data_IF_664835343957
#
_entry.id   IF_664835343957
#
_cell.length_a   1.000
_cell.length_b   1.000
_cell.length_c   1.000
_cell.angle_alpha   90.00
_cell.angle_beta   90.00
_cell.angle_gamma   90.00
#
_symmetry.space_group_name_H-M   'P 1'
#
loop_
_entity.id
_entity.type
_entity.pdbx_description
1 polymer ?
#
# COMPACT_ATOMS: atom_id res chain seq x y z
N UNK A 1 -38.52 -12.54 62.09
CA UNK A 1 -38.26 -10.77 62.07
C UNK A 1 -36.87 -10.51 61.70
N UNK A 2 -37.00 -9.99 60.55
CA UNK A 2 -36.31 -8.79 59.78
C UNK A 2 -34.16 -9.18 60.02
N UNK A 3 -33.47 -8.24 58.97
CA UNK A 3 -33.95 -7.97 57.50
C UNK A 3 -33.06 -8.17 56.29
N UNK A 4 -32.80 -7.71 55.19
CA UNK A 4 -31.60 -8.00 54.33
C UNK A 4 -30.66 -6.93 53.89
N UNK A 5 -29.45 -6.89 53.11
CA UNK A 5 -30.11 -6.53 51.91
C UNK A 5 -29.52 -7.67 50.72
N UNK A 6 -30.41 -7.70 49.40
CA UNK A 6 -30.39 -6.85 48.26
C UNK A 6 -29.37 -7.11 47.69
N UNK A 7 -29.29 -8.33 46.88
CA UNK A 7 -29.47 -8.74 45.34
C UNK A 7 -28.96 -8.31 44.14
N UNK A 8 -28.06 -8.85 43.78
CA UNK A 8 -27.94 -8.73 41.73
C UNK A 8 -29.27 -9.64 41.25
N UNK A 9 -29.11 -9.94 40.43
CA UNK A 9 -28.53 -9.16 38.90
C UNK A 9 -29.70 -8.41 38.08
N UNK A 10 -28.97 -7.76 37.10
CA UNK A 10 -30.17 -7.54 35.76
C UNK A 10 -29.39 -7.71 34.10
N UNK A 11 -29.99 -8.85 33.73
CA UNK A 11 -29.54 -9.56 32.34
C UNK A 11 -29.78 -8.11 31.43
N UNK A 12 -27.96 -8.10 30.75
CA UNK A 12 -27.92 -7.93 29.46
C UNK A 12 -28.55 -8.84 28.65
N UNK A 13 -29.46 -8.62 28.00
CA UNK A 13 -30.17 -9.24 26.90
C UNK A 13 -29.33 -9.10 25.32
N UNK A 14 -29.11 -10.17 25.19
CA UNK A 14 -28.35 -10.74 23.89
C UNK A 14 -29.34 -10.50 22.91
N UNK A 15 -29.55 -9.67 22.12
CA UNK A 15 -30.15 -9.70 21.03
C UNK A 15 -29.66 -10.11 19.93
N UNK A 16 -30.37 -10.93 18.97
CA UNK A 16 -29.88 -11.64 18.18
C UNK A 16 -29.30 -10.89 16.59
N UNK A 17 -28.06 -11.42 15.84
CA UNK A 17 -27.49 -11.09 15.03
C UNK A 17 -28.55 -10.43 13.64
N UNK A 18 -29.46 -9.24 13.97
CA UNK A 18 -29.56 -8.87 12.85
C UNK A 18 -28.63 -8.64 11.57
N UNK A 19 -29.15 -9.79 10.48
CA UNK A 19 -28.81 -9.74 8.93
C UNK A 19 -29.46 -9.05 8.42
N UNK A 20 -29.02 -7.70 8.23
CA UNK A 20 -29.80 -6.84 7.37
C UNK A 20 -29.74 -6.93 5.59
N UNK A 21 -30.50 -7.04 4.94
CA UNK A 21 -30.58 -7.10 3.63
C UNK A 21 -30.15 -5.74 3.21
N UNK A 22 -29.53 -5.99 1.79
CA UNK A 22 -29.14 -5.11 1.30
C UNK A 22 -30.82 -3.74 0.73
N UNK A 23 -31.60 -4.29 0.55
CA UNK A 23 -32.76 -3.76 0.44
C UNK A 23 -33.22 -2.82 1.53
N UNK A 24 -32.96 -3.54 3.18
CA UNK A 24 -33.36 -3.30 4.08
C UNK A 24 -32.58 -2.06 4.87
N UNK A 25 -31.55 -2.01 4.61
CA UNK A 25 -30.18 -0.90 4.48
C UNK A 25 -30.33 0.62 4.13
N UNK A 26 -30.84 0.38 2.61
CA UNK A 26 -31.18 1.33 2.11
C UNK A 26 -31.99 2.77 2.21
N UNK A 27 -33.42 1.66 2.97
CA UNK A 27 -34.59 2.29 3.94
C UNK A 27 -34.22 3.31 4.51
N UNK A 28 -33.29 2.29 5.51
CA UNK A 28 -32.65 3.60 6.87
C UNK A 28 -31.55 4.91 6.81
N UNK A 29 -30.83 4.08 5.58
CA UNK A 29 -30.08 5.14 5.53
C UNK A 29 -29.84 6.58 5.08
N UNK A 30 -31.34 6.73 4.59
CA UNK A 30 -31.76 7.89 4.26
C UNK A 30 -31.63 8.77 5.65
N UNK A 31 -31.74 8.50 6.60
CA UNK A 31 -31.82 9.73 7.93
C UNK A 31 -30.65 9.01 8.62
N UNK A 32 -29.26 8.69 8.41
CA UNK A 32 -28.40 8.65 9.65
C UNK A 32 -26.85 8.73 8.71
N UNK A 33 -26.39 9.30 7.70
CA UNK A 33 -25.07 9.97 7.67
C UNK A 33 -25.01 11.18 8.20
N UNK A 34 -24.16 11.18 9.32
CA UNK A 34 -23.48 12.40 9.85
C UNK A 34 -23.33 12.27 11.51
N UNK A 35 -22.90 11.24 11.72
CA UNK A 35 -22.84 11.14 13.38
C UNK A 35 -21.61 9.79 13.06
N UNK A 36 -20.28 9.86 13.09
CA UNK A 36 -19.17 9.46 14.20
C UNK A 36 -18.32 10.38 14.27
N UNK A 37 -18.36 10.84 15.44
CA UNK A 37 -17.63 11.83 15.86
C UNK A 37 -16.25 11.29 16.77
N UNK A 38 -15.24 11.15 15.89
CA UNK A 38 -13.97 10.37 16.03
C UNK A 38 -13.48 11.58 16.84
N UNK A 39 -13.00 11.92 17.87
CA UNK A 39 -12.40 12.72 18.40
C UNK A 39 -10.83 13.71 17.22
N UNK A 40 -10.71 14.89 17.12
CA UNK A 40 -10.02 15.55 16.46
C UNK A 40 -8.81 15.36 17.68
N UNK A 41 -7.96 15.04 17.09
CA UNK A 41 -6.73 15.19 18.04
C UNK A 41 -6.28 15.96 17.59
N UNK A 42 -5.86 16.81 18.38
CA UNK A 42 -5.35 18.53 18.24
C UNK A 42 -3.80 18.30 18.21
N UNK A 43 -3.28 17.05 17.62
CA UNK A 43 -1.95 16.48 17.45
C UNK A 43 -1.70 17.07 15.79
N UNK A 44 -2.88 17.20 14.86
CA UNK A 44 -2.49 17.56 13.62
C UNK A 44 -2.34 19.08 13.58
N UNK A 45 -0.85 19.73 13.52
CA UNK A 45 -0.88 21.32 13.39
C UNK A 45 -0.62 21.92 12.37
N UNK A 46 -0.70 23.27 12.26
CA UNK A 46 -1.05 23.69 11.32
C UNK A 46 1.12 24.20 10.76
N UNK A 47 1.68 24.22 11.76
CA UNK A 47 2.88 23.46 11.21
C UNK A 47 2.99 22.35 10.50
N UNK A 48 2.07 21.12 11.00
CA UNK A 48 2.23 19.83 9.85
C UNK A 48 1.77 20.33 8.49
N UNK A 49 0.96 21.26 8.40
CA UNK A 49 0.22 21.78 7.11
C UNK A 49 1.23 22.26 6.46
N UNK A 50 1.91 23.02 7.08
CA UNK A 50 2.72 23.97 6.18
C UNK A 50 4.05 23.24 6.15
N UNK A 51 4.83 22.20 6.86
CA UNK A 51 5.98 21.07 6.04
C UNK A 51 5.42 20.38 5.28
N UNK A 52 4.27 20.32 5.24
CA UNK A 52 3.67 19.34 3.60
C UNK A 52 3.61 20.59 2.62
N UNK A 53 3.14 21.84 2.57
CA UNK A 53 2.95 22.63 1.79
C UNK A 53 4.42 23.33 0.87
N UNK A 54 5.33 23.58 1.94
CA UNK A 54 7.22 23.45 1.64
C UNK A 54 7.41 22.44 1.45
N UNK A 55 7.25 20.64 1.52
CA UNK A 55 7.72 19.63 0.80
C UNK A 55 6.97 19.67 -0.71
N UNK A 56 5.77 19.88 -0.45
CA UNK A 56 5.63 19.93 -2.20
C UNK A 56 5.93 20.87 -3.17
N UNK A 57 5.82 22.02 -2.55
CA UNK A 57 6.85 23.25 -3.41
C UNK A 57 8.31 23.03 -3.79
N UNK A 58 9.44 22.50 -2.73
CA UNK A 58 10.60 21.66 -2.35
C UNK A 58 10.39 20.55 -3.58
N UNK A 59 9.49 19.71 -4.29
CA UNK A 59 9.73 18.62 -5.12
C UNK A 59 9.18 19.38 -6.51
N UNK A 60 8.28 20.21 -6.66
CA UNK A 60 7.68 20.77 -8.03
C UNK A 60 8.96 22.12 -8.28
N UNK A 61 9.99 22.48 -7.16
CA UNK A 61 11.18 22.72 -7.82
C UNK A 61 12.46 22.19 -8.13
N UNK A 62 12.38 20.91 -7.88
CA UNK A 62 13.37 19.56 -8.35
C UNK A 62 13.10 19.02 -9.28
N UNK A 63 12.04 19.36 -9.79
CA UNK A 63 11.76 18.54 -11.22
C UNK A 63 12.57 18.93 -11.96
N UNK A 64 13.43 17.93 -12.60
CA UNK A 64 14.61 18.06 -13.62
C UNK A 64 15.72 18.87 -13.22
N UNK A 65 16.29 18.79 -11.75
CA UNK A 65 17.10 19.65 -11.63
C UNK A 65 17.84 18.65 -10.23
N UNK A 66 17.79 17.16 -10.33
CA UNK A 66 18.11 16.16 -9.71
C UNK A 66 19.50 16.03 -9.88
N UNK A 67 20.42 15.25 -9.18
CA UNK A 67 21.75 14.62 -9.77
C UNK A 67 21.83 13.93 -10.97
N UNK A 68 20.54 13.47 -11.37
CA UNK A 68 20.49 12.36 -12.98
C UNK A 68 20.26 13.31 -14.25
N UNK A 69 20.04 14.85 -13.76
CA UNK A 69 19.68 15.61 -14.80
C UNK A 69 18.20 15.54 -15.08
N UNK A 70 17.20 16.02 -16.37
CA UNK A 70 15.97 15.93 -16.68
C UNK A 70 15.20 14.16 -17.21
N UNK A 71 15.14 14.14 -15.47
CA UNK A 71 14.01 12.72 -16.13
C UNK A 71 12.82 12.76 -16.78
N UNK A 72 12.28 13.59 -16.95
CA UNK A 72 10.36 13.62 -17.87
C UNK A 72 10.69 13.26 -18.89
N UNK A 73 9.23 12.14 -19.27
CA UNK A 73 9.05 11.59 -19.70
C UNK A 73 7.47 11.76 -20.39
N UNK A 74 7.61 11.38 -21.70
CA UNK A 74 6.15 11.20 -22.29
C UNK A 74 5.30 9.87 -21.80
N UNK A 75 4.58 9.48 -20.90
CA UNK A 75 4.04 8.65 -20.40
C UNK A 75 5.13 7.54 -19.80
N UNK A 76 4.83 6.39 -19.56
CA UNK A 76 5.43 4.85 -18.90
C UNK A 76 6.06 4.62 -20.16
N UNK A 77 5.64 4.48 -20.80
CA UNK A 77 6.32 3.79 -21.95
C UNK A 77 7.26 4.72 -22.58
N UNK A 78 7.68 5.66 -22.68
CA UNK A 78 8.90 6.20 -22.80
C UNK A 78 10.07 6.21 -22.11
N UNK A 79 10.21 5.36 -20.87
CA UNK A 79 11.10 4.77 -20.24
C UNK A 79 12.07 3.71 -21.15
N UNK A 80 11.74 3.62 -22.52
CA UNK A 80 12.50 3.19 -23.06
C UNK A 80 14.01 3.64 -23.62
N UNK A 81 13.90 4.79 -23.27
CA UNK A 81 15.17 5.87 -22.88
C UNK A 81 15.76 5.34 -22.27
N UNK A 82 15.71 4.88 -21.70
CA UNK A 82 16.51 4.87 -19.97
C UNK A 82 17.62 3.32 -20.67
N UNK A 83 17.33 2.74 -21.65
CA UNK A 83 17.89 1.46 -21.79
C UNK A 83 17.39 0.43 -21.05
N UNK A 84 17.05 0.53 -20.22
CA UNK A 84 16.76 -0.82 -19.24
C UNK A 84 15.61 -1.39 -19.86
N UNK A 85 14.59 -0.76 -20.59
CA UNK A 85 13.56 -1.42 -21.18
C UNK A 85 13.34 -1.28 -22.42
N UNK A 86 12.69 -1.94 -23.37
CA UNK A 86 11.89 -2.02 -24.44
C UNK A 86 10.34 -1.92 -24.62
N UNK A 87 9.67 -2.11 -25.78
CA UNK A 87 8.36 -1.99 -26.13
C UNK A 87 8.06 -3.41 -26.40
N UNK A 88 7.66 -4.62 -25.95
CA UNK A 88 6.90 -5.41 -26.34
C UNK A 88 5.73 -5.51 -27.57
N UNK A 89 5.64 -6.74 -27.73
CA UNK A 89 4.66 -6.55 -29.66
C UNK A 89 3.31 -6.30 -28.80
N UNK A 90 3.03 -6.18 -27.35
CA UNK A 90 1.49 -6.58 -26.55
C UNK A 90 1.52 -5.07 -26.42
N UNK A 91 2.78 -4.39 -26.21
CA UNK A 91 2.74 -2.51 -25.59
C UNK A 91 3.38 -2.63 -24.22
N UNK A 92 3.39 -3.51 -23.53
CA UNK A 92 3.80 -3.85 -22.49
C UNK A 92 5.71 -3.25 -22.14
N UNK A 93 6.28 -2.88 -20.85
CA UNK A 93 7.29 -2.79 -21.23
C UNK A 93 8.38 -3.60 -20.54
N UNK A 94 9.16 -4.18 -21.31
CA UNK A 94 10.07 -5.92 -20.99
C UNK A 94 11.29 -4.95 -20.31
N UNK A 95 11.77 -5.55 -19.65
CA UNK A 95 12.93 -5.54 -19.27
C UNK A 95 14.10 -6.38 -20.25
N UNK A 96 15.44 -5.53 -20.78
CA UNK A 96 16.24 -5.76 -21.99
C UNK A 96 17.58 -6.31 -20.55
N UNK A 97 17.86 -5.98 -19.44
CA UNK A 97 19.39 -6.19 -18.60
C UNK A 97 18.50 -7.24 -17.67
N UNK A 98 19.57 -7.99 -17.51
CA UNK A 98 19.64 -8.90 -16.24
C UNK A 98 19.38 -8.14 -14.98
N UNK A 99 18.70 -9.08 -14.04
CA UNK A 99 17.86 -8.48 -12.89
C UNK A 99 18.06 -9.43 -11.73
N UNK A 100 18.16 -9.32 -10.81
CA UNK A 100 17.94 -10.42 -9.56
C UNK A 100 16.82 -10.77 -9.24
N UNK A 101 16.80 -11.54 -8.94
CA UNK A 101 15.48 -12.50 -8.76
C UNK A 101 14.48 -11.41 -7.75
N UNK A 102 13.74 -10.47 -8.40
CA UNK A 102 13.26 -9.43 -8.34
C UNK A 102 12.25 -9.56 -7.00
N UNK A 103 11.82 -9.10 -6.00
CA UNK A 103 10.50 -9.71 -5.08
C UNK A 103 9.91 -7.71 -4.64
N UNK A 104 9.22 -7.74 -5.58
CA UNK A 104 7.78 -6.33 -5.41
C UNK A 104 6.71 -6.42 -4.25
N UNK A 105 7.58 -5.72 -3.32
CA UNK A 105 6.84 -5.90 -1.92
C UNK A 105 5.85 -5.37 -1.57
N UNK A 106 5.27 -4.65 -3.10
CA UNK A 106 3.96 -3.42 -2.28
C UNK A 106 3.41 -3.61 -3.98
N UNK A 107 2.09 -4.23 -4.03
CA UNK A 107 0.94 -4.73 -4.83
C UNK A 107 -0.23 -4.60 -4.34
N UNK A 108 -1.55 -4.38 -5.00
CA UNK A 108 -2.67 -4.56 -4.57
C UNK A 108 -3.47 -5.39 -5.94
N UNK A 109 -4.55 -5.59 -5.19
CA UNK A 109 -5.57 -6.53 -6.58
C UNK A 109 -6.83 -5.82 -6.34
N UNK A 110 -7.71 -5.51 -7.48
CA UNK A 110 -8.97 -4.91 -8.02
C UNK A 110 -9.94 -5.39 -6.62
N UNK A 111 -9.99 -3.77 -5.96
CA UNK A 111 -11.26 -3.53 -4.97
C UNK A 111 -12.70 -3.39 -5.62
N UNK A 112 -13.37 -3.68 -4.46
CA UNK A 112 -14.66 -3.13 -4.93
C UNK A 112 -15.02 -3.16 -2.99
N UNK A 113 -15.92 -2.00 -2.57
CA UNK A 113 -16.71 -1.94 -1.27
C UNK A 113 -18.33 -1.55 -1.65
N UNK A 114 -18.77 -1.88 -0.54
CA UNK A 114 -20.23 -2.12 -0.30
C UNK A 114 -20.87 -2.38 -1.13
N UNK A 115 -21.63 -1.41 -2.43
CA UNK A 115 -22.96 -2.12 -3.01
C UNK A 115 -22.09 -2.43 -4.42
N UNK A 116 -20.83 -2.22 -4.60
CA UNK A 116 -19.99 -2.56 -5.85
C UNK A 116 -19.89 -3.95 -5.92
N UNK A 117 -20.27 -4.54 -7.01
CA UNK A 117 -20.14 -5.99 -8.40
C UNK A 117 -18.50 -6.37 -7.52
N UNK A 118 -18.22 -7.51 -6.90
CA UNK A 118 -17.21 -8.04 -6.71
C UNK A 118 -15.91 -8.23 -8.24
N UNK A 119 -15.04 -7.33 -8.20
CA UNK A 119 -14.24 -7.75 -9.06
C UNK A 119 -13.39 -9.19 -9.54
N UNK A 120 -13.67 -9.40 -10.50
CA UNK A 120 -13.25 -11.27 -10.85
C UNK A 120 -11.86 -11.05 -11.04
N UNK A 121 -11.10 -11.49 -10.15
CA UNK A 121 -9.61 -11.49 -9.65
C UNK A 121 -8.87 -12.76 -10.82
N UNK A 122 -9.50 -13.36 -11.47
CA UNK A 122 -8.97 -14.05 -11.95
C UNK A 122 -9.46 -13.98 -14.09
N UNK A 123 -10.13 -12.62 -14.39
CA UNK A 123 -10.50 -12.08 -14.93
C UNK A 123 -9.03 -11.76 -15.76
N UNK A 124 -8.73 -12.35 -17.26
CA UNK A 124 -7.59 -11.58 -18.31
C UNK A 124 -8.31 -10.70 -18.95
N UNK A 125 -7.69 -9.22 -18.91
CA UNK A 125 -7.99 -8.13 -19.99
C UNK A 125 -6.39 -7.90 -20.95
N UNK A 126 -7.33 -7.19 -21.62
CA UNK A 126 -6.43 -6.81 -22.68
C UNK A 126 -5.14 -5.85 -21.97
N UNK A 127 -5.39 -5.17 -20.91
CA UNK A 127 -4.31 -4.00 -20.66
C UNK A 127 -4.28 -3.54 -18.80
N UNK A 128 -4.21 -3.61 -17.91
CA UNK A 128 -4.26 -2.84 -17.18
C UNK A 128 -4.21 -1.45 -17.00
N UNK A 129 -5.39 -0.91 -16.40
CA UNK A 129 -6.00 0.47 -16.19
C UNK A 129 -5.62 1.01 -15.04
N UNK A 130 -4.06 1.68 -14.59
CA UNK A 130 -3.55 2.55 -13.71
C UNK A 130 -4.40 3.25 -12.94
N UNK A 131 -4.55 3.87 -11.56
CA UNK A 131 -4.97 4.40 -11.12
C UNK A 131 -4.33 6.18 -11.94
N UNK A 132 -2.72 6.00 -11.78
CA UNK A 132 -1.90 7.02 -12.94
C UNK A 132 -1.77 6.37 -14.09
N UNK A 133 -2.65 6.53 -15.12
CA UNK A 133 -2.66 5.69 -15.80
C UNK A 133 -2.05 6.95 -17.34
N UNK A 134 -0.73 7.48 -17.62
CA UNK A 134 -0.30 8.82 -18.21
C UNK A 134 -0.12 7.92 -19.81
N UNK A 135 -0.40 7.05 -19.90
CA UNK A 135 -0.35 6.51 -21.26
C UNK A 135 -1.66 5.79 -22.05
N UNK A 136 -2.60 6.19 -21.10
CA UNK A 136 -4.08 6.68 -21.40
C UNK A 136 -4.50 7.43 -21.78
N UNK A 137 -4.05 8.18 -21.71
CA UNK A 137 -4.28 9.93 -22.70
C UNK A 137 -3.73 10.18 -23.75
N UNK A 138 -4.48 11.13 -24.93
CA UNK A 138 -3.27 11.25 -26.20
C UNK A 138 -3.48 13.00 -26.11
N UNK A 139 -2.60 13.33 -25.91
CA UNK A 139 -1.25 12.49 -26.03
C UNK A 139 -1.14 12.02 -24.39
N UNK A 140 0.21 10.98 -24.79
CA UNK A 140 0.65 10.76 -22.84
C UNK A 140 0.29 11.77 -21.99
N UNK A 141 0.57 12.01 -20.32
CA UNK A 141 0.89 13.03 -20.06
C UNK A 141 2.30 12.84 -19.54
N UNK A 142 3.15 13.63 -19.26
CA UNK A 142 4.10 14.05 -18.98
C UNK A 142 4.53 12.72 -17.48
N UNK A 143 5.14 12.11 -17.55
CA UNK A 143 5.99 11.27 -16.05
C UNK A 143 6.91 11.98 -16.03
N UNK A 144 7.18 12.81 -14.72
CA UNK A 144 8.53 13.09 -14.17
C UNK A 144 9.03 12.18 -12.92
N UNK A 145 10.13 11.39 -12.87
CA UNK A 145 10.62 10.92 -11.99
C UNK A 145 11.11 11.40 -10.65
N UNK A 146 11.26 12.81 -10.72
CA UNK A 146 12.28 13.19 -9.93
C UNK A 146 11.31 13.56 -8.58
N UNK A 147 10.07 14.23 -9.32
CA UNK A 147 9.02 14.23 -8.04
C UNK A 147 8.35 12.85 -7.30
N UNK A 148 7.97 13.30 -6.40
CA UNK A 148 6.41 12.23 -5.98
C UNK A 148 5.82 12.08 -7.16
N UNK A 149 5.20 10.78 -7.05
CA UNK A 149 4.68 9.99 -8.34
C UNK A 149 3.10 10.70 -8.38
N UNK A 150 2.82 10.92 -7.09
CA UNK A 150 1.47 11.83 -7.04
C UNK A 150 1.13 12.94 -7.60
N UNK A 151 2.49 13.96 -7.76
CA UNK A 151 2.53 15.33 -8.50
C UNK A 151 2.41 15.03 -9.52
N UNK A 152 2.35 13.85 -10.65
CA UNK A 152 2.62 14.06 -12.04
C UNK A 152 0.73 13.90 -12.37
N UNK A 153 -0.14 13.39 -11.45
CA UNK A 153 -1.85 13.55 -11.61
C UNK A 153 -2.16 15.02 -11.94
N UNK A 154 -2.63 14.97 -13.49
CA UNK A 154 -3.01 16.01 -13.77
C UNK A 154 -4.35 16.66 -13.18
N UNK A 155 -5.19 17.80 -13.49
CA UNK A 155 -6.38 17.49 -12.52
C UNK A 155 -7.51 17.09 -12.98
N UNK A 156 -7.39 16.52 -14.64
CA UNK A 156 -8.47 15.28 -14.77
C UNK A 156 -8.21 13.81 -13.79
N UNK A 157 -7.06 13.80 -13.81
CA UNK A 157 -7.04 12.25 -13.35
C UNK A 157 -7.33 12.45 -11.75
N UNK A 158 -7.07 13.51 -11.01
CA UNK A 158 -7.19 13.56 -9.58
C UNK A 158 -9.22 13.78 -9.55
N UNK A 159 -9.66 14.11 -10.80
CA UNK A 159 -11.11 14.45 -10.78
C UNK A 159 -11.37 12.89 -11.14
N UNK A 160 -10.83 12.22 -11.63
CA UNK A 160 -11.32 10.90 -12.42
C UNK A 160 -11.34 9.77 -11.26
N UNK A 161 -9.80 10.26 -10.45
CA UNK A 161 -9.62 9.28 -9.37
C UNK A 161 -10.58 9.21 -8.58
N UNK A 162 -11.00 10.75 -8.12
CA UNK A 162 -12.27 10.49 -7.26
C UNK A 162 -13.62 9.70 -7.60
N UNK A 163 -13.71 9.77 -9.15
CA UNK A 163 -15.04 9.30 -9.36
C UNK A 163 -15.07 8.09 -9.33
N UNK A 164 -13.59 7.10 -9.86
CA UNK A 164 -13.31 5.95 -10.57
C UNK A 164 -13.71 5.23 -8.11
N UNK A 165 -13.30 5.98 -7.23
CA UNK A 165 -12.83 6.09 -5.83
C UNK A 165 -14.37 5.64 -5.55
N UNK A 166 -15.47 6.68 -5.79
CA UNK A 166 -17.15 6.88 -5.76
C UNK A 166 -17.89 5.44 -6.46
N UNK A 167 -17.10 5.31 -7.97
CA UNK A 167 -17.85 4.42 -8.44
C UNK A 167 -17.68 2.67 -7.77
N UNK A 168 -15.96 2.71 -7.13
CA UNK A 168 -15.40 1.49 -6.96
C UNK A 168 -16.43 1.06 -5.62
N UNK A 169 -16.81 2.08 -4.82
CA UNK A 169 -18.04 2.10 -3.50
C UNK A 169 -19.57 1.90 -3.95
N UNK A 170 -19.95 2.00 -5.33
CA UNK A 170 -21.73 1.87 -5.42
C UNK A 170 -21.57 1.22 -6.25
N UNK A 171 -21.02 0.81 -7.80
CA UNK A 171 -21.05 0.47 -8.84
C UNK A 171 -20.40 -0.25 -9.71
N UNK A 172 -18.42 -0.56 -9.08
CA UNK A 172 -17.51 -0.58 -9.79
C UNK A 172 -16.57 -0.24 -10.39
N UNK A 173 -15.94 -0.02 -10.05
CA UNK A 173 -14.87 1.10 -10.98
C UNK A 173 -14.29 0.35 -12.62
N UNK A 174 -13.81 1.11 -13.54
CA UNK A 174 -13.60 0.51 -14.81
C UNK A 174 -12.08 -0.03 -14.88
N UNK A 175 -11.35 0.82 -14.03
CA UNK A 175 -9.84 0.47 -13.67
C UNK A 175 -9.67 -0.94 -12.79
N UNK A 176 -10.01 -0.81 -11.77
CA UNK A 176 -10.50 -1.96 -10.44
C UNK A 176 -10.56 -3.23 -11.38
N UNK A 177 -11.37 -3.44 -12.76
CA UNK A 177 -11.77 -4.46 -13.18
C UNK A 177 -10.67 -5.07 -13.59
N UNK A 178 -9.50 -4.16 -14.02
CA UNK A 178 -8.47 -4.49 -14.76
C UNK A 178 -7.12 -4.83 -13.71
N UNK A 179 -7.67 -5.00 -12.48
CA UNK A 179 -6.47 -5.46 -11.83
C UNK A 179 -6.31 -6.56 -11.03
N UNK A 180 -6.56 -7.33 -11.90
CA UNK A 180 -6.55 -8.91 -11.74
C UNK A 180 -4.91 -9.33 -11.74
N UNK A 181 -5.13 -11.02 -11.48
CA UNK A 181 -4.21 -11.75 -11.25
C UNK A 181 -3.69 -11.80 -12.47
N UNK A 182 -3.84 -12.51 -13.54
CA UNK A 182 -3.25 -12.62 -14.76
C UNK A 182 -3.09 -11.10 -15.38
N UNK A 183 -3.48 -10.32 -15.30
CA UNK A 183 -2.73 -8.83 -15.44
C UNK A 183 -1.67 -8.19 -14.72
N UNK A 184 -1.79 -8.28 -13.29
CA UNK A 184 -0.19 -8.36 -12.72
C UNK A 184 0.57 -9.70 -13.40
N UNK A 185 1.15 -10.80 -13.20
CA UNK A 185 1.23 -11.88 -13.63
C UNK A 185 2.29 -11.76 -15.06
N UNK A 186 0.83 -10.65 -15.62
CA UNK A 186 1.68 -10.55 -17.50
C UNK A 186 2.76 -9.77 -16.98
N UNK A 187 2.96 -8.33 -16.41
CA UNK A 187 3.69 -7.58 -16.19
C UNK A 187 5.11 -7.81 -15.48
N UNK A 188 4.46 -9.01 -14.13
CA UNK A 188 5.63 -9.17 -13.65
C UNK A 188 6.24 -10.18 -14.63
N UNK A 189 6.09 -10.90 -15.75
CA UNK A 189 6.74 -11.62 -16.58
C UNK A 189 7.73 -10.52 -17.48
N UNK A 190 6.69 -9.67 -17.81
CA UNK A 190 7.53 -8.88 -18.95
C UNK A 190 8.81 -7.99 -18.29
N UNK A 191 8.42 -7.70 -16.85
CA UNK A 191 9.79 -6.83 -15.93
C UNK A 191 10.36 -7.71 -15.35
N UNK A 192 10.39 -9.13 -15.57
CA UNK A 192 11.31 -10.40 -14.56
C UNK A 192 11.40 -10.05 -13.42
N UNK A 193 10.25 -9.45 -12.87
CA UNK A 193 9.65 -9.43 -11.18
C UNK A 193 8.82 -10.97 -11.15
N UNK A 194 10.54 -11.66 -9.95
CA UNK A 194 9.62 -12.99 -9.60
C UNK A 194 8.69 -12.65 -8.49
N UNK A 195 8.44 -12.50 -7.87
CA UNK A 195 7.29 -12.79 -6.92
C UNK A 195 7.06 -11.16 -6.63
N UNK A 196 5.71 -10.97 -6.23
CA UNK A 196 5.13 -9.82 -5.80
C UNK A 196 4.12 -9.93 -4.63
N UNK A 197 4.65 -9.11 -3.26
CA UNK A 197 3.48 -9.27 -2.21
C UNK A 197 2.17 -9.20 -2.83
N UNK A 198 0.94 -9.18 -2.47
CA UNK A 198 -0.31 -8.89 -2.23
C UNK A 198 -1.09 -8.33 -1.09
N UNK A 199 -1.24 -7.14 -1.47
CA UNK A 199 -1.40 -6.52 0.06
C UNK A 199 -2.96 -6.07 0.04
N UNK A 200 -4.02 -6.76 1.28
CA UNK A 200 -5.40 -6.63 1.04
C UNK A 200 -5.55 -5.30 1.88
N UNK A 201 -7.00 -4.60 1.60
CA UNK A 201 -6.91 -3.72 2.97
C UNK A 201 -8.27 -3.96 3.79
N UNK A 202 -8.15 -4.14 4.55
CA UNK A 202 -9.43 -4.08 5.33
C UNK A 202 -10.26 -2.80 5.97
N UNK A 203 -11.24 -2.34 4.79
CA UNK A 203 -11.92 -0.78 5.14
C UNK A 203 -12.96 -1.36 6.37
N UNK A 204 -13.04 -0.52 6.39
CA UNK A 204 -14.64 -1.05 7.58
C UNK A 204 -15.66 -0.08 7.08
N UNK A 205 -16.44 -0.38 5.92
CA UNK A 205 -17.54 -0.22 5.36
C UNK A 205 -18.65 -1.87 5.65
N UNK A 206 -19.78 -1.03 5.57
CA UNK A 206 -20.56 -2.27 5.79
C UNK A 206 -20.90 -3.11 4.21
N UNK A 207 -21.17 -4.30 4.35
CA UNK A 207 -21.35 -5.17 3.18
C UNK A 207 -19.90 -5.42 2.14
N UNK A 208 -19.04 -4.58 2.85
CA UNK A 208 -17.88 -5.09 2.65
C UNK A 208 -17.91 -6.59 2.73
N UNK A 209 -16.58 -7.63 1.80
CA UNK A 209 -16.63 -9.38 2.50
C UNK A 209 -14.85 -9.07 2.69
N UNK A 210 -14.35 -10.25 3.64
CA UNK A 210 -12.84 -10.39 3.57
C UNK A 210 -12.28 -10.00 2.68
N UNK A 211 -11.53 -8.98 2.66
CA UNK A 211 -10.12 -9.28 1.42
C UNK A 211 -9.49 -9.62 1.14
N UNK A 212 -8.79 -10.13 2.67
CA UNK A 212 -8.00 -10.99 2.74
C UNK A 212 -8.60 -12.68 2.23
N UNK A 213 -9.41 -12.80 2.65
CA UNK A 213 -9.93 -14.65 2.41
C UNK A 213 -9.98 -14.13 1.06
N UNK A 214 -10.61 -13.42 0.23
CA UNK A 214 -11.19 -13.30 -1.29
C UNK A 214 -9.74 -12.89 -1.96
N UNK A 215 -8.95 -12.59 -1.69
CA UNK A 215 -7.47 -12.56 -2.66
C UNK A 215 -6.69 -13.98 -2.39
N UNK A 216 -6.38 -14.59 -1.24
CA UNK A 216 -6.38 -16.10 -0.78
C UNK A 216 -6.90 -16.85 -1.78
N UNK A 217 -8.58 -16.91 -1.63
CA UNK A 217 -9.06 -17.87 -2.62
C UNK A 217 -8.53 -17.40 -4.33
N UNK A 218 -8.48 -16.46 -4.53
CA UNK A 218 -7.95 -15.85 -5.98
C UNK A 218 -6.65 -16.77 -6.45
N UNK A 219 -5.75 -16.46 -5.76
CA UNK A 219 -5.13 -16.87 -5.70
C UNK A 219 -4.41 -18.00 -5.72
N UNK A 220 -5.36 -19.11 -5.23
CA UNK A 220 -5.24 -20.26 -4.93
C UNK A 220 -5.72 -21.18 -6.65
N UNK A 221 -6.88 -20.59 -6.99
CA UNK A 221 -7.48 -20.85 -7.72
C UNK A 221 -6.73 -20.48 -9.08
N UNK A 222 -5.86 -19.99 -9.00
CA UNK A 222 -4.94 -19.11 -10.00
C UNK A 222 -3.74 -20.08 -10.21
N UNK A 223 -3.15 -20.67 -9.00
CA UNK A 223 -2.35 -21.44 -8.67
C UNK A 223 -1.15 -20.69 -8.74
N UNK A 224 -1.15 -19.53 -8.39
CA UNK A 224 -0.47 -18.52 -8.64
C UNK A 224 0.69 -18.22 -6.80
N UNK A 225 0.53 -19.53 -5.97
CA UNK A 225 1.60 -19.27 -4.50
C UNK A 225 3.04 -18.99 -4.96
N UNK A 226 3.41 -19.61 -6.08
CA UNK A 226 4.73 -19.08 -6.15
C UNK A 226 5.50 -18.52 -6.37
N UNK A 227 4.03 -17.37 -7.33
CA UNK A 227 4.57 -15.75 -7.79
C UNK A 227 4.52 -14.80 -7.17
N UNK A 228 2.70 -15.12 -6.18
CA UNK A 228 2.42 -14.47 -5.68
C UNK A 228 2.39 -14.19 -4.30
N UNK A 229 2.62 -13.58 -2.93
CA UNK A 229 3.23 -13.67 -1.65
C UNK A 229 1.80 -13.13 -0.93
N UNK A 230 1.27 -13.27 -0.21
CA UNK A 230 -0.35 -13.17 0.15
C UNK A 230 0.30 -12.40 1.53
N UNK A 231 -0.31 -11.35 1.63
CA UNK A 231 -0.46 -10.51 3.06
C UNK A 231 -1.74 -10.69 3.51
N UNK A 232 -2.22 -10.04 4.71
CA UNK A 232 -3.50 -9.99 5.73
C UNK A 232 -3.67 -8.68 6.02
N UNK A 233 -5.07 -8.15 6.02
CA UNK A 233 -5.45 -7.41 6.67
C UNK A 233 -6.60 -7.01 7.59
N UNK A 234 -6.30 -6.71 8.76
CA UNK A 234 -7.60 -6.61 9.67
C UNK A 234 -8.00 -5.26 10.64
N UNK A 235 -8.67 -4.47 11.01
CA UNK A 235 -9.43 -3.71 11.11
C UNK A 235 -8.86 -3.66 12.56
N UNK A 236 -8.11 -2.37 13.27
CA UNK A 236 -7.51 -2.70 14.40
C UNK A 236 -9.26 -2.70 15.49
N UNK A 237 -10.36 -2.17 15.23
CA UNK A 237 -11.33 -2.23 15.84
C UNK A 237 -12.25 -3.86 15.75
N UNK A 238 -12.07 -3.86 14.98
CA UNK A 238 -12.81 -5.45 14.91
C UNK A 238 -12.41 -6.18 16.19
N UNK A 239 -13.67 -6.92 16.58
CA UNK A 239 -13.14 -7.70 17.78
C UNK A 239 -12.72 -9.15 17.56
N UNK A 240 -12.54 -9.61 16.23
CA UNK A 240 -12.09 -10.78 15.67
C UNK A 240 -10.81 -10.57 14.94
N UNK A 241 -10.55 -9.30 14.95
CA UNK A 241 -9.53 -9.18 14.45
C UNK A 241 -8.03 -9.88 14.57
N UNK A 242 -7.82 -10.59 15.75
CA UNK A 242 -6.82 -11.32 16.32
C UNK A 242 -7.24 -12.88 15.94
N UNK A 243 -8.05 -13.29 15.83
CA UNK A 243 -8.63 -14.63 15.15
C UNK A 243 -8.51 -14.77 14.07
N UNK A 244 -9.14 -13.68 13.24
CA UNK A 244 -8.89 -13.69 11.91
C UNK A 244 -7.61 -13.85 11.25
N UNK A 245 -6.49 -12.75 11.91
CA UNK A 245 -5.22 -13.10 11.58
C UNK A 245 -4.24 -14.25 11.82
N UNK A 246 -4.61 -15.07 12.75
CA UNK A 246 -4.54 -16.13 13.72
C UNK A 246 -4.60 -17.33 12.25
N UNK A 247 -5.57 -17.37 11.71
CA UNK A 247 -6.09 -18.01 10.78
C UNK A 247 -5.79 -17.55 8.90
N UNK A 248 -5.77 -16.68 8.96
CA UNK A 248 -4.59 -16.19 7.72
C UNK A 248 -2.98 -16.79 7.85
N UNK A 249 -2.76 -16.21 9.04
CA UNK A 249 -1.20 -17.29 9.17
C UNK A 249 -1.52 -18.62 8.86
N UNK A 250 -2.43 -19.12 9.28
CA UNK A 250 -2.49 -20.80 9.28
C UNK A 250 -2.84 -21.47 7.95
N UNK A 251 -3.07 -20.05 6.74
CA UNK A 251 -3.53 -20.61 5.13
C UNK A 251 -2.40 -19.50 4.52
N UNK A 252 -1.53 -19.21 5.10
CA UNK A 252 0.48 -19.30 4.64
C UNK A 252 0.29 -17.18 4.40
N UNK A 253 -0.19 -16.39 4.81
CA UNK A 253 -0.20 -15.09 4.95
C UNK A 253 1.09 -14.75 5.51
N UNK A 254 2.26 -14.27 4.88
CA UNK A 254 3.81 -13.90 4.84
C UNK A 254 3.86 -12.31 5.32
N UNK A 255 2.94 -11.54 5.91
CA UNK A 255 2.96 -10.28 6.93
C UNK A 255 1.69 -9.48 6.25
N UNK A 256 1.02 -8.36 7.33
CA UNK A 256 0.27 -7.89 7.82
C UNK A 256 0.41 -6.38 6.59
N UNK A 257 -0.88 -6.11 5.63
CA UNK A 257 -0.86 -4.72 5.45
C UNK A 257 -1.90 -3.80 6.31
N UNK A 258 -1.70 -2.75 6.91
CA UNK A 258 -2.55 -1.59 7.37
C UNK A 258 -2.41 -0.36 6.51
N UNK A 259 -3.53 0.39 6.43
CA UNK A 259 -3.46 1.54 5.61
C UNK A 259 -4.24 2.39 6.56
N UNK A 260 -3.65 3.59 7.89
CA UNK A 260 -4.22 4.15 8.75
C UNK A 260 -5.24 4.96 8.48
N UNK A 261 -5.70 5.74 7.36
CA UNK A 261 -6.22 6.30 6.64
C UNK A 261 -7.28 6.13 5.83
N UNK A 262 -7.22 4.89 5.31
CA UNK A 262 -8.41 3.93 4.71
C UNK A 262 -9.20 3.40 5.86
N UNK A 263 -8.62 2.90 6.56
CA UNK A 263 -9.15 2.25 8.21
C UNK A 263 -9.37 2.95 9.46
N UNK A 264 -8.85 4.64 8.93
CA UNK A 264 -9.39 5.28 10.05
C UNK A 264 -9.18 5.04 11.80
N UNK A 265 -7.72 4.78 11.79
CA UNK A 265 -7.35 4.35 13.13
C UNK A 265 -5.82 5.12 13.02
N UNK A 266 -5.51 5.48 14.07
CA UNK A 266 -3.88 6.01 14.89
C UNK A 266 -3.34 4.59 15.04
N UNK A 267 -2.23 4.30 14.18
CA UNK A 267 -1.00 3.78 15.01
C UNK A 267 -0.59 3.40 16.37
N UNK A 268 -0.92 3.89 17.10
CA UNK A 268 -0.50 4.12 18.50
C UNK A 268 -1.70 3.83 19.49
N UNK A 269 -2.76 3.99 18.73
CA UNK A 269 -3.75 2.98 19.56
C UNK A 269 -3.76 1.90 20.33
N UNK A 270 -4.33 1.39 21.44
CA UNK A 270 -4.44 0.19 21.99
C UNK A 270 -4.63 -0.80 21.20
N UNK A 271 -5.40 -0.88 20.53
CA UNK A 271 -6.37 -1.84 19.54
C UNK A 271 -5.54 -2.22 18.61
N UNK A 272 -5.02 -1.27 17.63
CA UNK A 272 -3.64 -1.42 16.82
C UNK A 272 -2.72 -2.17 17.63
N UNK A 273 -1.76 -1.79 19.00
CA UNK A 273 -0.78 -2.64 19.73
C UNK A 273 -1.21 -3.81 19.65
N UNK A 274 -2.38 -4.06 19.77
CA UNK A 274 -3.08 -5.64 19.90
C UNK A 274 -2.72 -6.39 18.60
N UNK A 275 -2.58 -5.48 17.77
CA UNK A 275 -2.33 -6.63 16.48
C UNK A 275 -0.63 -6.78 16.09
N UNK A 276 -0.21 -5.56 16.47
CA UNK A 276 1.52 -5.90 16.25
C UNK A 276 1.93 -7.06 17.27
N UNK A 277 1.56 -7.20 19.01
CA UNK A 277 2.01 -7.96 20.07
C UNK A 277 1.81 -9.48 19.11
N UNK A 278 0.65 -9.47 18.32
CA UNK A 278 0.52 -10.74 17.64
C UNK A 278 0.96 -11.49 16.50
N UNK A 279 1.21 -10.14 15.10
CA UNK A 279 2.53 -10.21 14.75
C UNK A 279 3.85 -10.26 15.10
N UNK A 280 3.72 -9.99 15.96
CA UNK A 280 5.31 -10.07 16.71
C UNK A 280 5.40 -11.86 17.12
N UNK A 281 4.24 -12.23 17.98
CA UNK A 281 4.51 -13.85 17.97
C UNK A 281 4.08 -14.58 16.94
N UNK A 282 3.64 -14.36 15.73
CA UNK A 282 3.30 -14.97 14.39
C UNK A 282 4.71 -14.82 13.56
N UNK A 283 5.57 -13.93 13.84
CA UNK A 283 7.10 -13.34 13.19
C UNK A 283 6.17 -12.68 11.98
N UNK A 284 5.20 -11.84 11.90
CA UNK A 284 4.88 -11.52 10.19
C UNK A 284 5.10 -9.83 10.45
N UNK A 285 6.13 -9.59 9.36
CA UNK A 285 6.00 -8.18 8.88
C UNK A 285 4.66 -7.50 8.90
N UNK A 286 4.79 -6.45 9.56
CA UNK A 286 4.12 -4.99 9.15
C UNK A 286 4.15 -4.07 8.05
N UNK A 287 3.60 -3.79 7.10
CA UNK A 287 3.46 -2.78 6.31
C UNK A 287 2.55 -1.71 6.45
N UNK A 288 2.84 -0.45 6.80
CA UNK A 288 1.92 0.87 6.64
C UNK A 288 1.81 1.34 5.54
N UNK A 289 1.08 1.82 4.67
CA UNK A 289 0.95 3.30 4.04
C UNK A 289 0.94 4.13 5.26
N UNK A 290 2.07 4.75 4.86
CA UNK A 290 2.75 5.88 6.07
C UNK A 290 3.16 6.96 5.61
N UNK A 291 2.78 7.56 6.55
CA UNK A 291 3.32 9.59 5.83
C UNK A 291 1.87 9.80 4.71
N UNK A 292 2.08 11.39 4.70
CA UNK A 292 1.26 12.02 3.87
C UNK A 292 1.70 12.04 2.27
N UNK A 293 0.40 11.59 1.84
CA UNK A 293 0.59 11.71 0.34
C UNK A 293 0.10 12.74 -0.34
N UNK A 294 -0.46 13.57 0.31
CA UNK A 294 -0.86 15.21 -0.31
C UNK A 294 -2.29 15.54 -1.12
N UNK A 295 -2.24 14.13 -1.28
CA UNK A 295 -3.91 13.98 -2.27
C UNK A 295 -4.97 14.01 -1.42
N UNK A 296 -4.69 13.21 -0.47
CA UNK A 296 -5.85 12.60 0.86
C UNK A 296 -6.91 13.67 1.40
N UNK A 297 -8.02 13.73 1.31
CA UNK A 297 -8.46 14.67 2.26
C UNK A 297 -7.95 15.38 3.74
N UNK A 298 -7.51 16.21 4.24
CA UNK A 298 -7.19 16.58 5.37
C UNK A 298 -7.14 15.92 6.40
N UNK A 299 -8.80 15.78 6.77
CA UNK A 299 -9.29 15.01 8.16
C UNK A 299 -8.62 13.44 7.92
N UNK A 300 -8.39 13.28 6.94
CA UNK A 300 -7.53 11.78 7.42
C UNK A 300 -5.95 11.67 7.14
N UNK A 301 -5.28 12.87 7.54
CA UNK A 301 -3.87 13.19 7.39
C UNK A 301 -3.43 13.07 9.02
N UNK A 302 -4.12 13.25 9.88
CA UNK A 302 -3.63 12.84 11.42
C UNK A 302 -2.90 11.53 11.11
N UNK A 303 -3.99 10.18 10.24
CA UNK A 303 -3.23 8.85 10.72
C UNK A 303 -2.29 8.43 10.30
N UNK A 304 -1.60 9.08 9.27
CA UNK A 304 -0.94 8.70 8.57
C UNK A 304 0.48 9.29 9.44
N UNK A 305 0.51 10.02 10.06
CA UNK A 305 1.94 10.56 10.24
C UNK A 305 3.03 9.90 10.97
N UNK A 306 3.99 10.08 10.54
CA UNK A 306 5.17 9.37 11.08
C UNK A 306 5.73 9.18 12.42
N UNK A 307 5.16 9.99 13.68
CA UNK A 307 5.39 10.27 14.65
C UNK A 307 4.76 9.09 15.26
N UNK A 308 3.20 9.12 15.21
CA UNK A 308 2.41 7.59 15.77
C UNK A 308 3.30 6.40 15.68
N UNK A 309 4.29 6.04 14.45
CA UNK A 309 4.81 4.98 14.53
C UNK A 309 5.78 4.72 15.53
N UNK A 310 6.35 5.30 16.31
CA UNK A 310 7.54 5.59 16.95
C UNK A 310 6.96 4.77 18.47
N UNK A 311 5.47 4.86 18.54
CA UNK A 311 5.39 3.75 19.40
C UNK A 311 5.81 2.30 19.77
N UNK A 312 4.59 2.08 18.06
CA UNK A 312 4.49 0.49 18.20
C UNK A 312 5.99 0.48 17.55
N UNK A 313 7.04 1.06 17.18
CA UNK A 313 8.26 0.87 16.85
C UNK A 313 9.36 0.14 17.91
N UNK A 314 8.73 1.18 18.89
CA UNK A 314 9.70 0.88 19.99
C UNK A 314 8.99 -0.23 21.15
N UNK A 315 8.18 -0.54 21.00
CA UNK A 315 7.33 -1.57 21.79
C UNK A 315 7.22 -2.88 21.71
N UNK A 316 7.68 -3.14 20.15
CA UNK A 316 7.12 -4.21 19.27
C UNK A 316 8.86 -4.25 18.66
N UNK A 317 9.90 -4.45 19.06
CA UNK A 317 11.42 -4.56 18.32
C UNK A 317 11.28 -5.50 17.99
N UNK A 318 10.93 -7.28 18.18
CA UNK A 318 10.71 -8.36 17.35
C UNK A 318 10.01 -8.54 16.25
N UNK A 319 9.17 -7.14 16.44
CA UNK A 319 8.22 -6.99 14.50
C UNK A 319 9.23 -6.21 13.75
N UNK A 320 8.78 -6.85 12.29
CA UNK A 320 9.55 -5.66 10.89
C UNK A 320 8.70 -4.55 10.55
N UNK A 321 8.81 -3.26 10.89
CA UNK A 321 7.79 -2.85 10.29
C UNK A 321 8.21 -1.73 8.95
N UNK A 322 7.49 -2.10 7.96
CA UNK A 322 7.95 -1.11 6.93
C UNK A 322 6.85 -0.53 6.42
N UNK A 323 8.11 0.74 6.31
CA UNK A 323 7.09 2.03 6.22
C UNK A 323 7.05 2.68 4.40
N UNK A 324 5.80 1.81 4.28
CA UNK A 324 5.31 2.19 2.81
C UNK A 324 5.55 3.28 1.92
N UNK A 325 5.58 3.29 1.22
CA UNK A 325 6.43 4.99 0.18
C UNK A 325 7.52 5.74 0.86
N UNK A 326 8.29 5.19 1.93
CA UNK A 326 9.44 5.43 2.48
C UNK A 326 8.90 6.76 3.26
N UNK A 327 7.64 7.02 3.65
CA UNK A 327 7.20 8.06 4.70
C UNK A 327 6.07 8.47 3.65
N UNK A 328 6.15 8.09 2.49
CA UNK A 328 5.60 9.32 1.08
C UNK A 328 6.50 11.23 1.41
N UNK A 329 5.34 11.88 2.03
CA UNK A 329 6.15 13.34 1.87
C UNK A 329 6.31 13.39 3.19
N UNK A 330 6.40 12.80 4.39
CA UNK A 330 7.20 12.66 5.83
C UNK A 330 8.40 12.21 5.65
N UNK A 331 9.14 11.81 4.50
CA UNK A 331 10.13 11.00 4.08
C UNK A 331 11.37 10.75 4.97
N UNK A 332 11.51 12.26 5.02
CA UNK A 332 12.55 12.79 6.47
C UNK A 332 12.53 12.38 7.70
N UNK A 333 11.21 12.31 8.47
CA UNK A 333 11.06 11.55 9.45
C UNK A 333 11.09 10.03 9.52
N UNK A 334 10.48 9.40 8.43
CA UNK A 334 10.59 7.94 7.77
C UNK A 334 12.21 7.13 8.01
N UNK A 335 12.96 8.26 7.36
CA UNK A 335 14.41 7.91 6.97
C UNK A 335 14.87 8.20 9.20
N UNK A 336 15.02 8.83 9.64
CA UNK A 336 15.10 9.43 10.91
C UNK A 336 14.30 7.55 11.97
N UNK A 337 13.55 7.49 11.69
CA UNK A 337 12.86 6.42 11.92
C UNK A 337 14.03 4.68 11.84
N UNK A 338 13.70 5.11 10.85
CA UNK A 338 14.85 4.06 10.01
C UNK A 338 15.89 3.47 10.96
N UNK A 339 16.66 4.55 10.83
CA UNK A 339 18.22 5.07 11.19
C UNK A 339 18.05 4.49 12.65
N UNK A 340 17.01 4.95 14.02
CA UNK A 340 17.33 4.74 14.53
C UNK A 340 16.97 3.34 15.75
N UNK A 341 16.31 2.90 14.65
CA UNK A 341 15.73 0.98 14.88
C UNK A 341 15.81 0.30 13.74
N UNK A 342 16.35 -0.76 14.25
CA UNK A 342 16.60 -1.84 13.24
C UNK A 342 15.53 -2.57 13.08
N UNK A 343 14.31 -2.75 13.54
CA UNK A 343 13.04 -2.91 12.56
C UNK A 343 12.38 -2.11 12.42
N UNK A 344 12.91 -1.49 11.08
CA UNK A 344 12.45 -0.57 10.28
C UNK A 344 13.28 -0.16 9.14
N UNK A 345 12.34 -0.34 8.43
CA UNK A 345 12.62 -0.56 6.83
C UNK A 345 11.44 0.42 5.62
N UNK A 346 12.12 1.05 4.71
CA UNK A 346 11.69 2.04 3.70
C UNK A 346 11.23 0.80 2.36
N UNK A 347 9.58 1.22 2.20
CA UNK A 347 9.45 0.79 0.77
C UNK A 347 9.46 1.86 -0.14
N UNK A 348 10.41 1.76 -1.15
CA UNK A 348 9.97 2.98 -2.11
C UNK A 348 9.30 3.47 -3.30
N UNK A 349 7.59 2.80 -3.57
CA UNK A 349 7.23 2.95 -3.83
C UNK A 349 6.41 4.63 -3.82
N UNK A 350 6.05 5.30 -5.21
CA UNK A 350 5.74 6.65 -4.94
C UNK A 350 6.93 7.34 -4.97
N UNK A 351 8.40 7.27 -4.47
CA UNK A 351 8.70 8.34 -4.25
C UNK A 351 9.42 8.55 -5.62
N UNK A 352 10.25 10.10 -5.60
CA UNK A 352 10.66 10.69 -6.12
C UNK A 352 12.07 9.98 -6.01
N UNK A 353 12.89 10.30 -7.50
CA UNK A 353 14.36 9.86 -7.90
C UNK A 353 15.23 10.26 -7.17
N UNK A 354 15.32 11.87 -7.11
CA UNK A 354 15.97 12.49 -6.15
C UNK A 354 15.96 12.16 -4.51
N UNK A 355 14.76 11.48 -4.54
CA UNK A 355 14.45 11.40 -2.89
C UNK A 355 14.80 10.13 -2.66
N UNK A 356 14.99 8.91 -3.41
CA UNK A 356 15.39 7.84 -3.04
C UNK A 356 16.82 7.97 -3.00
N UNK A 357 17.69 8.55 -4.17
CA UNK A 357 19.02 8.81 -4.27
C UNK A 357 19.38 9.22 -2.72
N UNK A 358 18.41 10.40 -2.47
CA UNK A 358 19.48 10.83 -1.16
C UNK A 358 19.01 9.68 0.52
N UNK A 359 17.75 8.94 0.14
CA UNK A 359 17.65 7.86 0.89
C UNK A 359 18.69 6.61 1.24
N UNK A 360 19.19 6.74 -0.39
CA UNK A 360 20.60 5.62 -0.60
C UNK A 360 21.49 6.18 0.04
N UNK A 361 21.96 7.34 -0.22
CA UNK A 361 23.20 8.14 0.56
C UNK A 361 23.20 7.72 2.54
N UNK A 362 21.58 8.18 2.49
CA UNK A 362 21.65 8.28 4.33
C UNK A 362 21.56 6.86 4.76
N UNK A 363 20.76 6.52 4.20
CA UNK A 363 20.81 4.83 5.17
C UNK A 363 21.30 3.39 4.30
N UNK A 364 22.31 3.42 3.09
CA UNK A 364 22.93 2.90 2.84
C UNK A 364 21.35 1.22 1.91
N UNK A 365 21.76 0.72 1.22
CA UNK A 365 20.80 -0.26 0.57
C UNK A 365 20.25 -1.30 1.46
N UNK A 366 20.49 -1.30 2.88
CA UNK A 366 20.13 -2.51 4.04
C UNK A 366 18.83 -2.06 4.28
N UNK A 367 18.45 -0.53 4.55
CA UNK A 367 16.95 -0.32 5.19
C UNK A 367 16.15 -0.11 4.00
N UNK A 368 16.25 -0.47 2.55
CA UNK A 368 15.18 0.19 1.41
C UNK A 368 14.97 -0.74 0.72
N UNK A 369 13.76 -1.07 0.32
CA UNK A 369 12.97 -2.61 -0.27
C UNK A 369 12.28 -1.74 -1.26
N UNK A 370 12.16 -2.24 -2.42
CA UNK A 370 11.62 -2.37 -3.51
C UNK A 370 9.87 -2.52 -3.55
N UNK A 371 9.15 -1.52 -4.29
CA UNK A 371 7.94 -2.11 -4.11
C UNK A 371 7.38 -1.33 -5.63
N UNK A 372 6.44 -1.53 -5.93
CA UNK A 372 5.71 -0.91 -7.07
C UNK A 372 4.39 -0.08 -7.00
N UNK A 373 3.48 -0.36 -5.84
CA UNK A 373 2.56 0.29 -5.26
C UNK A 373 1.48 -0.77 -6.35
N UNK A 374 1.88 -1.19 -7.17
CA UNK A 374 0.82 -1.28 -8.90
C UNK A 374 -1.05 -1.90 -8.25
N UNK A 375 -1.72 -1.76 -8.67
CA UNK A 375 -1.92 -0.67 -9.99
C UNK A 375 -2.00 0.78 -9.86
N UNK A 376 -1.77 1.28 -8.53
CA UNK A 376 -1.32 3.08 -8.80
C UNK A 376 -0.71 3.67 -9.71
N UNK A 377 0.38 2.32 -9.72
CA UNK A 377 1.38 3.02 -10.97
C UNK A 377 2.08 1.77 -11.53
N UNK A 378 2.21 1.55 -12.85
CA UNK A 378 3.50 0.86 -13.74
C UNK A 378 4.75 0.29 -12.69
N UNK A 379 4.36 -0.91 -12.77
CA UNK A 379 5.92 -1.39 -11.80
C UNK A 379 6.92 -0.85 -12.42
N UNK A 380 6.87 -0.88 -13.54
CA UNK A 380 8.33 -0.28 -14.12
C UNK A 380 8.90 1.01 -14.17
N UNK A 381 8.40 2.04 -13.51
CA UNK A 381 8.10 3.47 -12.82
C UNK A 381 9.18 3.25 -11.45
N UNK A 382 8.54 2.76 -10.29
CA UNK A 382 9.79 2.34 -9.29
C UNK A 382 10.92 1.71 -9.56
N UNK A 383 10.86 0.80 -10.98
CA UNK A 383 11.87 -0.37 -11.24
C UNK A 383 13.40 0.35 -11.78
N UNK A 384 12.82 1.40 -12.30
CA UNK A 384 13.36 2.06 -13.27
C UNK A 384 14.54 3.43 -12.55
N UNK A 385 13.80 4.05 -11.42
CA UNK A 385 14.12 4.64 -10.25
C UNK A 385 15.17 3.90 -9.27
N UNK A 386 14.80 2.51 -8.90
CA UNK A 386 15.81 1.61 -8.34
C UNK A 386 17.24 1.55 -9.21
N UNK A 387 16.49 1.70 -10.60
CA UNK A 387 17.97 1.45 -11.82
C UNK A 387 18.74 1.99 -11.75
N UNK A 388 18.43 3.24 -11.90
CA UNK A 388 19.13 4.48 -12.47
C UNK A 388 20.23 4.76 -10.63
N UNK A 389 19.19 4.70 -9.02
CA UNK A 389 20.04 5.12 -7.83
C UNK A 389 21.36 4.25 -7.53
N UNK A 390 21.59 3.08 -8.23
CA UNK A 390 21.92 1.44 -8.08
C UNK A 390 23.10 1.57 -9.30
N UNK A 391 23.01 1.93 -10.30
CA UNK A 391 23.88 1.82 -11.78
C UNK A 391 25.37 1.36 -11.87
N UNK A 392 25.79 1.89 -10.72
CA UNK A 392 27.14 1.41 -9.87
C UNK A 392 27.42 1.16 -8.61
N UNK A 393 26.00 0.11 -8.35
CA UNK A 393 26.02 -0.69 -7.07
C UNK A 393 25.33 -1.87 -7.36
N UNK A 394 25.78 -3.00 -8.26
CA UNK A 394 25.12 -4.35 -8.46
C UNK A 394 24.93 -5.10 -7.05
N UNK A 395 25.49 -4.71 -6.07
CA UNK A 395 25.36 -5.34 -4.58
C UNK A 395 24.21 -4.72 -4.21
N UNK A 396 24.27 -3.20 -3.94
CA UNK A 396 23.35 -2.33 -3.31
C UNK A 396 21.79 -2.70 -4.08
N UNK A 397 21.86 -2.95 -5.39
CA UNK A 397 20.63 -3.41 -6.23
C UNK A 397 20.21 -4.24 -5.96
N UNK A 398 20.97 -5.70 -5.85
CA UNK A 398 20.47 -6.99 -5.34
C UNK A 398 19.63 -6.76 -3.79
N UNK A 399 20.34 -6.10 -3.24
CA UNK A 399 19.46 -5.77 -1.47
C UNK A 399 18.46 -4.96 -1.83
N UNK A 400 18.42 -4.15 -2.75
CA UNK A 400 16.72 -3.63 -2.44
C UNK A 400 15.99 -4.35 -3.30
N UNK A 401 15.96 -5.21 -4.74
CA UNK A 401 15.09 -5.62 -5.29
C UNK A 401 15.14 -6.97 -4.97
N UNK A 402 15.35 -7.21 -4.09
CA UNK A 402 15.36 -8.62 -3.58
C UNK A 402 15.73 -9.03 -2.07
N UNK A 403 17.15 -8.78 -1.89
CA UNK A 403 17.74 -9.91 -0.24
C UNK A 403 16.75 -8.82 1.02
N UNK A 404 16.23 -7.66 0.94
CA UNK A 404 15.93 -6.90 2.10
C UNK A 404 14.55 -7.87 2.31
N UNK A 405 14.27 -8.18 1.23
CA UNK A 405 12.59 -8.87 1.22
C UNK A 405 12.50 -10.23 1.35
N UNK A 406 13.20 -10.80 0.80
CA UNK A 406 13.30 -12.07 1.15
C UNK A 406 13.61 -12.44 2.44
N UNK A 407 14.43 -11.49 3.49
CA UNK A 407 15.37 -11.45 4.77
C UNK A 407 14.19 -11.44 5.47
N UNK A 408 13.33 -10.22 5.11
CA UNK A 408 11.84 -10.08 5.69
C UNK A 408 11.27 -10.63 6.15
N UNK A 409 10.72 -11.56 4.83
CA UNK A 409 9.77 -12.24 4.56
C UNK A 409 10.29 -13.87 5.43
N UNK A 410 11.79 -14.50 5.32
CA UNK A 410 11.97 -15.13 5.82
C UNK A 410 12.20 -16.40 4.55
N UNK A 411 11.84 -15.85 3.41
CA UNK A 411 11.89 -16.70 2.36
C UNK A 411 13.85 -17.12 1.75
N UNK A 412 13.69 -18.29 1.06
CA UNK A 412 14.93 -18.88 0.90
C UNK A 412 14.83 -18.00 -0.47
N UNK A 413 16.30 -17.54 -0.99
CA UNK A 413 16.73 -17.53 -2.82
C UNK A 413 16.41 -19.07 -3.08
N UNK A 414 15.36 -19.31 -3.83
CA UNK A 414 15.39 -20.95 -4.45
C UNK A 414 16.53 -20.63 -5.60
N UNK A 415 17.44 -21.82 -5.72
CA UNK A 415 18.31 -21.47 -6.81
C UNK A 415 18.19 -21.29 -8.15
N UNK A 416 18.91 -20.97 -9.62
CA UNK A 416 18.46 -20.75 -10.32
C UNK A 416 18.16 -22.39 -11.21
N UNK A 417 16.99 -21.94 -11.42
CA UNK A 417 15.85 -23.09 -12.38
C UNK A 417 16.51 -22.83 -13.65
#
# INVERSE_FOLDING_TARGET
>A
MLLQPSSAPRDCLEGPPMSWSRRQFLRLSALAALASCTPSSDDYTDEDKERLRKQQLAEGLASGSGPFGPMVFLGYRDLVRLGYFQLGRDGLLETTIDLPPVVDFHAHLGWSYLFAPKVDLLRRTPRTQYLMDCDGHEPPCELDLDVYVNSNFTDSMLRDLRWETIASLLFGSRAASTHTIPNLLAEMDALKVRQTAVLPIAVPLPFSGDPTWYQLDAIERAHARARLIPFASVHPQDSRAIEKLRSYHARGVRGVKLHPEMQRFYPDAEEAMGIYAECEKLGLPVIFHAGRSGIEPEFLRPYALIRRLRRPVREFPGVKFVLGHAGARDSAEAAELARQHENVWLELSSQGLTRIYELYRELGSTKLIYGSDWPFYPQAVALAKVLLVTEEDPAGRERILSGNALALLRLQPEGPS
#
